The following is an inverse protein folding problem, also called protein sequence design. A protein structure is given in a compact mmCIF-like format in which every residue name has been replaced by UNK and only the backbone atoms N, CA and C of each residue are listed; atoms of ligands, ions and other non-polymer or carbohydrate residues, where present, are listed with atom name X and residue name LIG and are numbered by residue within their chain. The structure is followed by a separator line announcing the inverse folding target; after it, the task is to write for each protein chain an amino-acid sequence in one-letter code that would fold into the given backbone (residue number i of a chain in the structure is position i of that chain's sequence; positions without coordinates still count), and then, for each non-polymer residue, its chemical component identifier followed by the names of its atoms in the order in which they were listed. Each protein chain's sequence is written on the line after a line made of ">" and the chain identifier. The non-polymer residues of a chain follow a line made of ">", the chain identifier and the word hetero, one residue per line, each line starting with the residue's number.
data_IF_643374542198
#
_entry.id   IF_643374542198
#
_cell.length_a   1.000
_cell.length_b   1.000
_cell.length_c   1.000
_cell.angle_alpha   90.00
_cell.angle_beta   90.00
_cell.angle_gamma   90.00
#
_symmetry.space_group_name_H-M   'P 1'
#
loop_
_entity.id
_entity.type
_entity.pdbx_description
1 polymer ?
#
# COMPACT_ATOMS: atom_id res chain seq x y z
N UNK A 1 25.26 -8.08 18.80
CA UNK A 1 25.60 -8.37 17.34
C UNK A 1 24.92 -8.84 16.29
N UNK A 2 24.22 -7.94 15.76
CA UNK A 2 23.44 -8.62 14.82
C UNK A 2 24.11 -8.99 13.39
N UNK A 3 25.14 -9.13 13.12
CA UNK A 3 25.67 -9.81 12.27
C UNK A 3 25.58 -11.40 12.76
N UNK A 4 25.12 -11.94 13.89
CA UNK A 4 24.86 -13.25 14.18
C UNK A 4 23.36 -13.60 14.38
N UNK A 5 23.06 -14.82 13.76
CA UNK A 5 21.58 -14.52 13.73
C UNK A 5 20.55 -13.74 13.69
N UNK A 6 20.96 -12.73 12.56
CA UNK A 6 19.92 -11.23 13.02
C UNK A 6 19.72 -10.99 13.97
N UNK A 7 20.56 -10.98 15.56
CA UNK A 7 20.48 -10.91 16.65
C UNK A 7 18.95 -11.73 17.04
N UNK A 8 18.43 -12.74 16.41
CA UNK A 8 17.85 -13.40 16.84
C UNK A 8 16.26 -12.85 16.46
N UNK A 9 16.51 -11.36 15.83
CA UNK A 9 15.56 -10.63 15.63
C UNK A 9 14.59 -10.91 14.44
N UNK A 10 13.15 -11.31 14.31
CA UNK A 10 12.03 -11.53 13.46
C UNK A 10 12.55 -10.61 12.25
N UNK A 11 12.55 -9.70 12.23
CA UNK A 11 12.62 -8.62 10.91
C UNK A 11 13.59 -7.66 10.52
N UNK A 12 14.41 -6.84 11.69
CA UNK A 12 15.32 -5.92 11.84
C UNK A 12 15.91 -5.72 12.89
N UNK A 13 17.30 -6.33 13.06
CA UNK A 13 18.12 -6.11 13.70
C UNK A 13 18.63 -4.54 14.12
N UNK A 14 18.84 -3.68 14.70
CA UNK A 14 19.28 -2.46 15.24
C UNK A 14 20.51 -2.85 16.37
N UNK A 15 21.62 -1.92 16.21
CA UNK A 15 22.71 -2.26 17.19
C UNK A 15 23.45 -0.48 17.32
N UNK A 16 24.05 -0.58 18.37
CA UNK A 16 24.93 0.44 18.84
C UNK A 16 25.63 0.48 19.60
N UNK A 17 26.74 1.29 19.64
CA UNK A 17 28.10 0.66 20.69
C UNK A 17 27.97 0.19 22.25
N UNK A 18 26.56 0.52 22.34
CA UNK A 18 25.89 0.67 23.97
C UNK A 18 24.65 -0.88 24.15
N UNK A 19 23.91 -0.53 23.02
CA UNK A 19 22.66 -1.48 23.11
C UNK A 19 22.11 -2.05 21.39
N UNK A 20 21.38 -3.22 21.70
CA UNK A 20 20.62 -3.58 20.31
C UNK A 20 19.53 -4.28 20.41
N UNK A 21 18.84 -3.80 19.73
CA UNK A 21 17.06 -4.04 19.72
C UNK A 21 17.11 -4.18 18.32
N UNK A 22 15.44 -4.95 18.45
CA UNK A 22 15.05 -5.38 17.26
C UNK A 22 13.68 -4.28 17.02
N UNK A 23 13.56 -4.20 15.30
CA UNK A 23 12.68 -3.27 14.91
C UNK A 23 11.91 -3.94 13.72
N UNK A 24 10.25 -3.73 13.63
CA UNK A 24 9.85 -4.49 12.74
C UNK A 24 9.18 -3.51 11.26
N UNK A 25 9.40 -4.14 10.63
CA UNK A 25 8.61 -4.06 9.27
C UNK A 25 7.50 -3.43 9.32
N UNK A 26 6.98 -2.49 7.89
CA UNK A 26 5.34 -1.28 8.08
C UNK A 26 4.18 -1.79 8.43
N UNK A 27 3.62 -1.70 9.05
CA UNK A 27 2.64 -2.86 9.03
C UNK A 27 1.75 -3.82 10.40
N UNK A 28 3.60 -4.08 10.71
CA UNK A 28 3.82 -4.89 12.44
C UNK A 28 4.90 -3.91 13.54
N UNK A 29 3.94 -4.58 14.63
CA UNK A 29 4.40 -3.74 15.74
C UNK A 29 5.37 -5.02 16.82
N UNK A 30 6.11 -5.14 17.37
CA UNK A 30 6.66 -5.98 18.51
C UNK A 30 5.91 -6.29 19.43
N UNK A 31 5.95 -7.44 19.59
CA UNK A 31 4.60 -8.65 20.40
C UNK A 31 5.11 -8.16 21.63
N UNK A 32 4.45 -8.50 22.68
CA UNK A 32 4.16 -7.27 23.96
C UNK A 32 4.59 -8.87 24.89
N UNK A 33 4.96 -9.73 24.14
CA UNK A 33 5.49 -11.30 24.88
C UNK A 33 7.11 -11.61 24.53
N UNK A 34 7.33 -11.33 23.63
CA UNK A 34 8.68 -11.64 22.82
C UNK A 34 9.09 -10.23 21.93
N UNK A 35 10.14 -9.53 22.66
CA UNK A 35 10.52 -8.27 22.29
C UNK A 35 11.24 -8.82 20.45
N UNK A 36 11.42 -9.53 20.53
CA UNK A 36 11.95 -9.96 19.05
C UNK A 36 11.27 -10.48 17.84
N UNK A 37 10.00 -10.52 18.17
CA UNK A 37 8.31 -10.98 17.40
C UNK A 37 8.07 -9.78 16.98
N UNK A 38 7.55 -9.85 15.60
CA UNK A 38 6.83 -8.84 14.91
C UNK A 38 5.10 -9.76 14.65
N UNK A 39 4.24 -8.76 15.45
CA UNK A 39 2.95 -9.19 15.09
C UNK A 39 2.37 -8.30 14.13
N UNK A 40 1.81 -8.56 13.46
CA UNK A 40 0.59 -8.30 12.15
C UNK A 40 -0.17 -6.84 13.07
N UNK A 41 -0.40 -5.64 12.51
CA UNK A 41 -1.19 -4.79 13.36
C UNK A 41 -2.18 -4.55 12.54
N UNK A 42 -3.36 -5.17 13.32
CA UNK A 42 -4.91 -5.44 12.80
C UNK A 42 -5.00 -3.58 12.04
N UNK A 43 -5.11 -2.87 11.56
CA UNK A 43 -5.77 -1.55 11.06
C UNK A 43 -7.14 -1.13 11.22
N UNK A 44 -7.66 -2.25 11.02
CA UNK A 44 -9.18 -2.22 10.66
C UNK A 44 -9.83 -2.38 12.11
N UNK A 45 -9.21 -2.44 13.38
CA UNK A 45 -9.39 -2.51 14.65
C UNK A 45 -9.51 -0.80 14.80
N UNK A 46 -8.51 -0.28 14.27
CA UNK A 46 -8.72 1.30 14.57
C UNK A 46 -9.74 1.92 13.62
N UNK A 47 -9.62 3.38 14.02
CA UNK A 47 -10.05 4.21 12.83
C UNK A 47 -10.26 4.84 11.68
N UNK A 48 -11.53 4.70 10.76
CA UNK A 48 -11.48 4.98 9.78
C UNK A 48 -11.02 6.51 9.46
N UNK A 49 -10.15 6.62 8.39
CA UNK A 49 -9.39 7.79 7.95
C UNK A 49 -8.59 8.34 8.83
N UNK A 50 -7.84 7.36 9.68
CA UNK A 50 -6.84 7.29 10.51
C UNK A 50 -5.93 6.14 10.24
N UNK A 51 -6.22 5.07 10.68
CA UNK A 51 -6.05 3.74 10.52
C UNK A 51 -6.19 2.81 9.62
N UNK A 52 -7.06 2.86 8.79
CA UNK A 52 -7.15 2.37 7.25
C UNK A 52 -8.09 3.64 6.42
N UNK A 53 -8.06 3.58 5.36
CA UNK A 53 -8.64 4.66 3.85
C UNK A 53 -10.06 5.32 4.54
N UNK A 54 -10.71 6.06 4.20
CA UNK A 54 -11.21 7.16 4.67
C UNK A 54 -12.32 6.39 3.88
N UNK A 55 -12.39 5.94 2.44
CA UNK A 55 -13.42 6.13 1.38
C UNK A 55 -13.27 4.48 1.31
N UNK A 56 -12.89 3.63 2.45
CA UNK A 56 -12.79 2.19 3.07
C UNK A 56 -14.10 1.52 3.22
N UNK A 57 -15.25 0.93 2.33
CA UNK A 57 -16.32 0.28 2.86
C UNK A 57 -16.17 -0.64 3.65
N UNK A 58 -16.04 -1.70 3.66
CA UNK A 58 -15.21 -2.93 4.64
C UNK A 58 -14.00 -3.55 4.80
N UNK A 59 -13.38 -3.03 5.70
CA UNK A 59 -11.96 -2.87 6.26
C UNK A 59 -11.76 -4.84 5.83
N UNK A 60 -10.43 -5.24 5.37
CA UNK A 60 -10.22 -6.61 5.93
C UNK A 60 -8.55 -6.89 5.92
N UNK A 61 -8.80 -6.87 7.30
CA UNK A 61 -6.85 -6.89 7.40
C UNK A 61 -6.63 -8.08 6.63
N UNK A 62 -4.93 -7.89 6.55
CA UNK A 62 -4.00 -9.06 5.75
C UNK A 62 -2.57 -8.88 6.18
N UNK A 63 -1.85 -10.12 6.47
CA UNK A 63 -0.84 -10.13 6.42
C UNK A 63 0.63 -8.86 6.60
N UNK A 64 0.58 -7.50 7.07
CA UNK A 64 1.37 -6.54 6.98
C UNK A 64 0.80 -5.09 6.33
N UNK A 65 -0.58 -5.83 6.30
CA UNK A 65 -1.71 -4.09 5.27
C UNK A 65 -2.93 -4.67 5.48
N UNK A 66 -3.56 -3.92 5.18
CA UNK A 66 -5.04 -3.91 4.87
C UNK A 66 -5.57 -3.79 3.72
N UNK A 67 -6.97 -5.08 3.32
CA UNK A 67 -7.35 -4.66 1.84
C UNK A 67 -8.82 -3.91 2.52
N UNK A 68 -9.90 -3.61 1.37
CA UNK A 68 -11.04 -2.83 1.20
C UNK A 68 -11.86 -3.64 0.53
N UNK A 69 -13.07 -4.48 0.91
CA UNK A 69 -14.26 -4.78 0.09
C UNK A 69 -15.09 -3.71 -0.14
N UNK A 70 -15.84 -3.74 -1.38
CA UNK A 70 -16.38 -2.55 -2.07
C UNK A 70 -18.22 -3.15 -1.94
N UNK A 71 -18.71 -1.69 -1.28
CA UNK A 71 -20.01 -2.13 -1.67
C UNK A 71 -20.74 -1.81 -3.07
N UNK A 72 -22.15 -2.60 -3.44
CA UNK A 72 -22.44 -2.49 -4.68
C UNK A 72 -21.95 -1.09 -5.13
N UNK A 73 -21.91 -1.05 -6.54
CA UNK A 73 -21.71 0.07 -7.34
C UNK A 73 -20.41 0.69 -7.40
N UNK A 74 -19.72 0.03 -6.25
CA UNK A 74 -17.91 0.58 -6.36
C UNK A 74 -16.93 -0.58 -6.63
N UNK A 75 -15.81 0.24 -7.25
CA UNK A 75 -14.66 -1.03 -7.21
C UNK A 75 -13.12 -0.70 -6.46
N UNK A 76 -12.77 -2.15 -5.74
CA UNK A 76 -11.58 -1.36 -5.49
C UNK A 76 -10.95 -0.68 -6.39
N UNK A 77 -9.75 0.49 -5.73
CA UNK A 77 -9.17 1.71 -6.43
C UNK A 77 -7.59 0.64 -6.68
N UNK A 78 -6.87 0.65 -7.50
CA UNK A 78 -5.75 0.00 -7.59
C UNK A 78 -4.53 0.54 -6.69
N UNK A 79 -4.65 1.02 -5.40
CA UNK A 79 -4.10 1.11 -4.36
C UNK A 79 -4.34 -0.08 -3.50
N UNK A 80 -5.36 -0.54 -3.73
CA UNK A 80 -6.06 -1.87 -3.17
C UNK A 80 -6.71 -1.47 -1.47
N UNK A 81 -6.47 0.10 -1.52
CA UNK A 81 -6.82 0.67 0.12
C UNK A 81 -8.76 1.32 0.20
N UNK A 82 -8.52 2.01 -1.21
CA UNK A 82 -9.99 2.72 -1.65
C UNK A 82 -11.14 2.12 -2.52
N UNK A 83 -12.11 2.82 -2.05
CA UNK A 83 -13.39 2.30 -2.90
C UNK A 83 -14.23 3.61 -3.81
N UNK A 84 -13.88 3.60 -5.09
CA UNK A 84 -14.27 4.42 -5.71
C UNK A 84 -15.30 3.78 -6.81
N UNK A 85 -16.64 5.08 -7.18
CA UNK A 85 -17.52 5.02 -7.66
C UNK A 85 -17.40 4.50 -9.06
N UNK A 86 -18.10 3.39 -10.35
CA UNK A 86 -18.10 3.07 -11.26
C UNK A 86 -17.78 4.04 -11.90
N UNK A 87 -18.70 5.42 -12.04
CA UNK A 87 -18.43 6.69 -12.75
C UNK A 87 -17.34 7.55 -12.36
N UNK A 88 -16.28 6.98 -11.41
CA UNK A 88 -15.24 7.94 -11.63
C UNK A 88 -14.17 6.67 -12.08
N UNK A 89 -13.97 5.63 -12.22
CA UNK A 89 -13.36 4.71 -12.93
C UNK A 89 -13.55 5.13 -14.45
N UNK A 90 -14.96 5.34 -14.95
CA UNK A 90 -15.10 5.60 -16.04
C UNK A 90 -14.46 6.97 -16.30
N UNK A 91 -14.54 7.77 -15.69
CA UNK A 91 -14.03 9.23 -16.14
C UNK A 91 -12.20 8.81 -15.83
N UNK A 92 -11.60 8.41 -15.33
CA UNK A 92 -10.11 8.64 -14.97
C UNK A 92 -9.97 7.10 -16.49
N UNK A 93 -10.69 6.21 -16.51
CA UNK A 93 -9.99 5.52 -18.01
C UNK A 93 -10.35 6.10 -19.21
N UNK A 94 -11.22 7.09 -19.57
CA UNK A 94 -11.30 8.07 -20.59
C UNK A 94 -10.12 9.14 -20.01
N UNK A 95 -9.62 9.34 -19.14
CA UNK A 95 -8.49 10.43 -19.42
C UNK A 95 -6.97 9.50 -19.63
N UNK A 96 -7.14 8.38 -19.46
CA UNK A 96 -5.93 7.31 -19.80
C UNK A 96 -5.82 7.63 -21.22
N UNK A 97 -6.92 6.98 -21.67
CA UNK A 97 -7.29 6.59 -22.91
C UNK A 97 -7.05 8.39 -23.36
N UNK A 98 -7.71 9.39 -23.09
CA UNK A 98 -7.16 10.24 -23.81
C UNK A 98 -5.67 10.81 -24.26
N UNK A 99 -4.96 11.10 -22.86
CA UNK A 99 -3.55 10.91 -23.00
C UNK A 99 -2.45 10.14 -23.93
N UNK A 100 -3.10 8.73 -23.79
CA UNK A 100 -2.39 8.05 -24.62
C UNK A 100 -2.97 8.36 -26.15
N UNK A 101 -4.06 8.49 -26.67
CA UNK A 101 -4.57 8.42 -27.71
C UNK A 101 -3.69 10.06 -28.42
N UNK A 102 -3.81 10.87 -27.68
CA UNK A 102 -2.86 12.25 -27.44
C UNK A 102 -1.64 12.00 -27.98
N UNK A 103 -0.99 11.10 -27.27
CA UNK A 103 0.62 10.76 -27.56
C UNK A 103 0.60 9.89 -28.57
N UNK A 104 -0.01 8.64 -29.17
CA UNK A 104 0.17 8.68 -30.65
C UNK A 104 -0.35 9.20 -31.67
N UNK A 105 -1.22 10.49 -31.64
CA UNK A 105 -1.04 11.41 -32.65
C UNK A 105 -0.20 12.40 -32.63
N UNK A 106 0.48 12.83 -31.55
CA UNK A 106 1.75 13.53 -31.67
C UNK A 106 2.87 13.01 -32.29
N UNK A 107 3.24 11.41 -31.94
CA UNK A 107 4.03 10.72 -32.38
C UNK A 107 3.91 10.84 -34.22
N UNK A 108 2.36 10.27 -34.54
CA UNK A 108 2.19 10.03 -36.05
C UNK A 108 2.20 11.73 -36.76
N UNK A 109 2.14 12.51 -36.16
CA UNK A 109 2.23 14.22 -36.61
C UNK A 109 3.66 14.42 -36.52
N UNK A 110 4.57 13.99 -35.56
CA UNK A 110 5.59 13.97 -35.74
C UNK A 110 6.57 13.49 -37.07
N UNK A 111 6.28 12.19 -37.07
CA UNK A 111 6.68 11.48 -38.25
C UNK A 111 5.85 11.92 -39.86
N UNK A 112 5.02 12.86 -39.91
CA UNK A 112 4.91 13.39 -40.74
C UNK A 112 5.54 14.81 -41.34
N UNK A 113 5.66 15.06 -40.57
CA UNK A 113 6.46 16.77 -40.74
C UNK A 113 7.79 16.86 -40.51
N UNK A 114 8.80 15.76 -40.06
CA UNK A 114 10.19 16.02 -39.62
C UNK A 114 10.64 14.64 -40.42
N UNK A 115 9.73 14.03 -41.39
CA UNK A 115 10.40 12.79 -42.40
C UNK A 115 9.80 13.36 -43.97
#
# INVERSE_FOLDING_TARGET
>A
ECDVDNGGCQHRCNENDMDKWCSCDEGFQIASDDWRKCVDIDECLGKRGVNYHVDCHNCINTNGSYTCDCDEGYELHPDGKSCIGQSSVRLAYIELNINVYFYFVFIYLFFLFFF
#
